data_IF_548087076610
#
_entry.id   IF_548087076610
#
_cell.length_a   1.000
_cell.length_b   1.000
_cell.length_c   1.000
_cell.angle_alpha   90.00
_cell.angle_beta   90.00
_cell.angle_gamma   90.00
#
_symmetry.space_group_name_H-M   'P 1'
#
loop_
_entity.id
_entity.type
_entity.pdbx_description
1 polymer ?
#
# COMPACT_ATOMS: atom_id res chain seq x y z
N UNK A 1 -11.11 19.23 -16.37
CA UNK A 1 -9.91 19.09 -17.14
C UNK A 1 -8.56 18.27 -16.40
N UNK A 2 -7.74 19.19 -15.21
CA UNK A 2 -6.81 18.75 -14.51
C UNK A 2 -6.94 17.17 -13.61
N UNK A 3 -7.57 17.04 -13.23
CA UNK A 3 -8.12 16.12 -12.76
C UNK A 3 -9.03 14.77 -13.14
N UNK A 4 -9.18 15.32 -14.76
CA UNK A 4 -10.00 13.81 -15.41
C UNK A 4 -8.43 13.71 -16.07
N UNK A 5 -7.25 14.59 -16.21
CA UNK A 5 -6.35 14.08 -17.11
C UNK A 5 -5.35 12.62 -16.27
N UNK A 6 -5.62 13.55 -14.95
CA UNK A 6 -4.93 12.63 -14.00
C UNK A 6 -6.10 10.89 -13.64
N UNK A 7 -6.88 11.09 -13.89
CA UNK A 7 -7.47 9.93 -13.34
C UNK A 7 -7.21 9.12 -15.18
N UNK A 8 -7.12 9.48 -16.16
CA UNK A 8 -6.70 8.64 -17.11
C UNK A 8 -4.85 8.09 -17.51
N UNK A 9 -4.27 9.05 -16.53
CA UNK A 9 -3.26 8.35 -16.17
C UNK A 9 -2.72 7.45 -15.41
N UNK A 10 -3.86 7.63 -14.46
CA UNK A 10 -3.53 6.65 -13.28
C UNK A 10 -4.27 5.33 -13.45
N UNK A 11 -5.12 5.40 -14.83
CA UNK A 11 -5.87 4.33 -15.27
C UNK A 11 -4.70 3.40 -16.76
N UNK A 12 -3.96 4.01 -17.09
CA UNK A 12 -3.38 3.85 -18.40
C UNK A 12 -2.11 3.16 -17.43
N UNK A 13 -1.16 3.30 -16.34
CA UNK A 13 -0.49 3.16 -15.61
C UNK A 13 -0.67 1.79 -15.18
N UNK A 14 -2.35 2.09 -14.61
CA UNK A 14 -2.65 0.39 -13.94
C UNK A 14 -2.71 -0.77 -14.92
N UNK A 15 -3.01 -0.17 -16.13
CA UNK A 15 -2.93 -1.31 -17.25
C UNK A 15 -2.02 -1.67 -17.61
N UNK A 16 -1.11 -0.89 -17.78
CA UNK A 16 0.99 -1.32 -17.77
C UNK A 16 1.49 -2.24 -17.13
N UNK A 17 0.83 -1.44 -15.36
CA UNK A 17 1.57 -2.59 -14.80
C UNK A 17 0.73 -3.78 -14.39
N UNK A 18 -0.55 -3.75 -14.71
CA UNK A 18 -1.19 -5.07 -14.27
C UNK A 18 -0.34 -6.45 -15.98
N UNK A 19 -0.61 -5.57 -16.97
CA UNK A 19 0.01 -6.38 -18.12
C UNK A 19 1.11 -6.93 -17.62
N UNK A 20 2.22 -6.01 -17.41
CA UNK A 20 3.50 -6.35 -17.34
C UNK A 20 3.95 -7.40 -15.87
N UNK A 21 3.06 -7.25 -15.16
CA UNK A 21 3.48 -8.15 -13.88
C UNK A 21 2.31 -9.72 -13.69
N UNK A 22 1.84 -9.90 -15.11
CA UNK A 22 0.87 -10.73 -14.79
C UNK A 22 1.52 -12.17 -15.37
N UNK A 23 2.46 -12.01 -16.02
CA UNK A 23 3.41 -13.25 -16.87
C UNK A 23 4.56 -13.42 -15.40
N UNK A 24 4.88 -12.41 -14.57
CA UNK A 24 5.69 -12.57 -13.80
C UNK A 24 4.56 -13.51 -12.08
N UNK A 25 3.81 -13.10 -11.95
CA UNK A 25 2.83 -13.48 -11.41
C UNK A 25 2.62 -15.29 -11.83
N UNK A 26 2.15 -15.22 -12.74
CA UNK A 26 1.70 -16.64 -13.44
C UNK A 26 2.91 -17.39 -13.00
N UNK A 27 4.13 -16.84 -13.27
CA UNK A 27 5.03 -17.75 -13.82
C UNK A 27 5.35 -18.54 -11.84
N UNK A 28 5.60 -17.39 -10.88
CA UNK A 28 5.66 -17.75 -9.65
C UNK A 28 4.24 -18.61 -9.16
N UNK A 29 3.37 -18.47 -9.57
CA UNK A 29 2.18 -19.44 -9.29
C UNK A 29 2.27 -20.75 -9.67
N UNK A 30 2.94 -20.98 -11.02
CA UNK A 30 3.53 -22.49 -11.32
C UNK A 30 4.49 -22.97 -10.41
N UNK A 31 5.40 -22.04 -9.96
CA UNK A 31 6.53 -22.47 -9.48
C UNK A 31 6.06 -23.05 -8.04
N UNK A 32 5.33 -22.25 -7.10
CA UNK A 32 4.83 -22.66 -6.03
C UNK A 32 3.69 -23.18 -6.00
N UNK A 33 3.13 -24.10 -6.65
CA UNK A 33 1.96 -25.48 -7.04
C UNK A 33 0.84 -24.18 -6.46
N UNK A 34 0.64 -23.25 -6.21
CA UNK A 34 -0.40 -22.19 -6.10
C UNK A 34 -1.63 -22.64 -6.41
N UNK A 35 -1.79 -22.57 -7.62
CA UNK A 35 -2.69 -22.88 -8.90
C UNK A 35 -3.48 -24.53 -8.49
N UNK A 36 -2.59 -25.57 -8.28
CA UNK A 36 -2.73 -26.64 -7.88
C UNK A 36 -3.71 -26.53 -6.43
N UNK A 37 -2.95 -25.83 -5.90
CA UNK A 37 -3.68 -25.98 -4.59
C UNK A 37 -5.12 -25.19 -4.22
N UNK A 38 -5.22 -24.51 -5.05
CA UNK A 38 -6.28 -23.58 -5.08
C UNK A 38 -7.29 -24.42 -5.99
N UNK A 39 -7.23 -25.51 -7.06
CA UNK A 39 -7.88 -26.01 -7.94
C UNK A 39 -8.29 -27.50 -6.72
N UNK A 40 -7.22 -28.03 -5.69
CA UNK A 40 -7.49 -29.05 -5.15
C UNK A 40 -9.09 -28.29 -3.65
N UNK A 41 -8.34 -26.85 -3.38
CA UNK A 41 -9.28 -26.20 -2.29
C UNK A 41 -10.59 -26.41 -2.70
N UNK A 42 -10.92 -25.96 -4.13
CA UNK A 42 -11.98 -25.60 -4.52
C UNK A 42 -12.89 -27.00 -4.61
N UNK A 43 -12.39 -28.12 -5.37
CA UNK A 43 -13.32 -29.36 -5.37
C UNK A 43 -13.64 -30.11 -3.95
N UNK A 44 -12.71 -29.79 -2.73
CA UNK A 44 -12.67 -30.29 -1.94
C UNK A 44 -13.68 -29.66 -0.56
N UNK A 45 -13.56 -27.91 -0.62
CA UNK A 45 -13.90 -27.37 0.16
C UNK A 45 -15.01 -25.93 -0.37
N UNK A 46 -16.37 -26.28 -1.32
CA UNK A 46 -16.65 -25.20 -2.01
C UNK A 46 -18.01 -24.70 -0.73
N UNK A 47 -17.57 -24.25 0.21
CA UNK A 47 -18.46 -23.43 0.80
C UNK A 47 -18.30 -22.14 0.44
N UNK A 48 -19.68 -21.60 0.51
CA UNK A 48 -20.25 -20.16 -0.28
C UNK A 48 -19.33 -18.99 0.26
N UNK A 49 -19.16 -19.22 1.27
CA UNK A 49 -18.18 -18.12 2.71
C UNK A 49 -17.12 -17.85 1.71
N UNK A 50 -16.34 -18.68 1.23
CA UNK A 50 -15.01 -18.48 0.89
C UNK A 50 -15.21 -17.66 -0.71
N UNK A 51 -15.92 -18.37 -1.67
CA UNK A 51 -16.59 -17.64 -3.14
C UNK A 51 -16.61 -16.15 -2.76
N UNK A 52 -17.14 -15.63 -1.50
CA UNK A 52 -17.80 -14.22 -0.89
C UNK A 52 -16.55 -14.10 -0.45
N UNK A 53 -15.92 -14.37 0.37
CA UNK A 53 -14.14 -13.35 1.05
C UNK A 53 -13.47 -13.58 -0.06
N UNK A 54 -13.36 -14.38 -1.10
CA UNK A 54 -12.32 -13.80 -2.58
C UNK A 54 -13.06 -13.23 -3.26
N UNK A 55 -14.76 -13.17 -3.67
CA UNK A 55 -14.37 -11.82 -4.45
C UNK A 55 -14.49 -10.44 -3.58
N UNK A 56 -14.95 -10.20 -2.67
CA UNK A 56 -14.54 -8.99 -1.95
C UNK A 56 -12.77 -8.77 -1.69
N UNK A 57 -11.74 -9.48 -1.56
CA UNK A 57 -10.37 -9.61 -1.76
C UNK A 57 -10.33 -9.00 -3.26
N UNK A 58 -10.52 -9.40 -3.93
CA UNK A 58 -10.81 -9.02 -5.52
C UNK A 58 -10.63 -7.69 -5.98
N UNK A 59 -11.96 -7.32 -5.10
CA UNK A 59 -12.46 -6.29 -5.75
C UNK A 59 -12.12 -4.52 -4.58
N UNK A 60 -11.26 -5.33 -3.77
CA UNK A 60 -10.55 -4.13 -2.82
C UNK A 60 -9.30 -4.02 -3.34
N UNK A 61 -8.51 -5.25 -4.21
CA UNK A 61 -7.21 -5.36 -4.47
C UNK A 61 -6.92 -4.11 -5.77
N UNK A 62 -8.31 -4.44 -6.58
CA UNK A 62 -8.37 -3.33 -7.46
C UNK A 62 -8.38 -1.58 -7.32
N UNK A 63 -9.41 -1.58 -6.15
CA UNK A 63 -9.73 -0.23 -5.19
C UNK A 63 -8.05 0.29 -4.59
N UNK A 64 -7.58 -0.55 -4.32
CA UNK A 64 -6.58 -0.53 -3.06
C UNK A 64 -5.02 0.07 -4.66
N UNK A 65 -5.18 -0.54 -5.30
CA UNK A 65 -4.13 -0.38 -6.42
C UNK A 65 -4.55 0.69 -7.19
N UNK A 66 -5.59 1.05 -7.49
CA UNK A 66 -6.14 2.20 -8.43
C UNK A 66 -5.80 3.52 -7.45
N UNK A 67 -6.36 3.55 -6.16
CA UNK A 67 -5.86 4.33 -5.10
C UNK A 67 -4.30 4.78 -4.63
N UNK A 68 -2.87 3.97 -4.73
CA UNK A 68 -1.98 3.74 -5.02
C UNK A 68 -1.66 4.93 -6.24
N UNK A 69 -1.87 4.30 -7.37
CA UNK A 69 -1.43 4.98 -8.51
C UNK A 69 -1.91 6.60 -8.33
N UNK A 70 -3.21 6.63 -8.18
CA UNK A 70 -3.70 8.39 -7.74
C UNK A 70 -2.72 8.96 -6.79
N UNK A 71 -2.33 8.37 -5.52
CA UNK A 71 -1.06 9.28 -4.82
C UNK A 71 -0.05 8.93 -5.35
N UNK A 72 0.07 8.29 -5.92
CA UNK A 72 1.57 8.43 -6.74
C UNK A 72 2.10 9.60 -8.19
N UNK A 73 0.69 9.93 -8.16
CA UNK A 73 0.75 10.98 -9.27
C UNK A 73 0.91 12.56 -8.71
N UNK A 74 -0.27 12.28 -7.79
CA UNK A 74 -0.79 13.57 -7.13
C UNK A 74 0.81 14.04 -5.59
N UNK A 75 0.99 13.04 -5.21
CA UNK A 75 2.01 13.18 -4.41
C UNK A 75 3.33 12.94 -4.42
N UNK A 76 3.81 12.61 -5.69
CA UNK A 76 4.82 11.98 -5.81
C UNK A 76 5.29 10.60 -5.14
N UNK A 77 6.54 9.84 -5.67
CA UNK A 77 6.89 8.55 -5.26
C UNK A 77 7.41 8.87 -4.00
N UNK A 78 7.95 9.86 -3.22
CA UNK A 78 8.73 9.68 -2.08
C UNK A 78 7.66 9.61 -1.17
N UNK A 79 6.77 10.71 -1.03
CA UNK A 79 5.21 10.43 -0.31
C UNK A 79 4.74 9.56 -0.42
N UNK A 80 4.30 8.79 -1.37
CA UNK A 80 3.16 7.51 -1.18
C UNK A 80 4.42 6.33 -0.65
N UNK A 81 5.52 6.33 -1.28
CA UNK A 81 6.23 5.11 -0.58
C UNK A 81 6.69 5.36 1.52
N UNK A 82 6.36 6.69 1.98
CA UNK A 82 6.41 6.70 3.06
C UNK A 82 4.96 6.51 3.61
N UNK A 83 3.81 6.96 3.43
CA UNK A 83 2.72 6.48 3.77
C UNK A 83 2.53 4.78 3.53
N UNK A 84 2.90 4.07 2.47
CA UNK A 84 2.96 2.76 2.34
C UNK A 84 3.49 2.08 3.66
N UNK A 85 4.75 2.37 3.72
CA UNK A 85 5.55 1.90 4.94
C UNK A 85 4.97 2.13 6.01
N UNK A 86 4.32 3.22 6.61
CA UNK A 86 3.63 3.72 7.64
C UNK A 86 2.30 2.54 7.69
N UNK A 87 1.51 2.49 6.62
CA UNK A 87 0.49 1.50 6.49
C UNK A 87 0.87 0.27 6.87
N UNK A 88 1.99 -0.64 6.28
CA UNK A 88 2.34 -1.99 6.67
C UNK A 88 2.81 -1.80 7.79
N UNK A 89 3.56 -0.99 8.24
CA UNK A 89 3.64 -0.94 9.86
C UNK A 89 2.52 -1.30 10.91
N UNK A 90 1.39 -0.37 10.41
CA UNK A 90 0.14 -0.54 11.53
C UNK A 90 -0.60 -1.95 10.96
N UNK A 91 -0.52 -2.52 10.03
CA UNK A 91 -0.98 -3.62 9.25
C UNK A 91 -0.33 -4.51 10.03
N UNK A 92 1.18 -4.95 10.09
CA UNK A 92 1.85 -5.46 10.87
C UNK A 92 1.69 -5.73 12.19
N UNK A 93 1.19 -4.66 13.24
CA UNK A 93 1.31 -4.89 14.32
C UNK A 93 -0.24 -5.20 14.64
N UNK A 94 -1.41 -4.77 14.25
CA UNK A 94 -2.91 -5.50 14.00
C UNK A 94 -2.96 -6.37 14.02
N UNK A 95 -2.04 -7.51 12.95
CA UNK A 95 -1.96 -8.60 12.23
C UNK A 95 -1.61 -9.76 13.56
N UNK A 96 -0.58 -9.30 14.35
CA UNK A 96 0.25 -9.43 15.41
C UNK A 96 -0.82 -9.61 16.20
N UNK A 97 -1.44 -8.74 16.61
CA UNK A 97 -2.53 -8.58 18.06
C UNK A 97 -3.48 -9.22 17.54
N UNK A 98 -3.86 -9.14 16.29
CA UNK A 98 -5.31 -10.28 15.99
C UNK A 98 -4.71 -11.82 15.98
N UNK A 99 -3.40 -11.99 15.73
CA UNK A 99 -3.32 -13.48 15.57
C UNK A 99 -3.20 -13.83 17.26
N UNK A 100 -2.69 -13.19 18.57
CA UNK A 100 -2.18 -13.72 19.63
C UNK A 100 -3.38 -13.99 19.98
N UNK A 101 -4.78 -12.93 19.70
CA UNK A 101 -6.18 -13.35 20.34
C UNK A 101 -6.90 -13.81 19.71
N UNK A 102 -7.06 -14.10 18.44
CA UNK A 102 -7.81 -15.40 17.93
C UNK A 102 -7.80 -17.21 17.45
N UNK A 103 -5.61 -16.99 17.67
CA UNK A 103 -4.81 -18.58 17.30
C UNK A 103 -4.29 -18.59 18.81
N UNK A 104 -3.80 -17.69 19.53
CA UNK A 104 -2.98 -17.94 20.90
C UNK A 104 -1.37 -18.30 19.95
N UNK A 105 -1.19 -17.57 19.02
CA UNK A 105 0.22 -17.25 17.99
C UNK A 105 1.52 -17.16 18.44
N UNK A 106 2.05 -17.09 17.97
CA UNK A 106 3.56 -16.35 18.12
C UNK A 106 3.36 -14.64 18.54
N UNK A 107 3.89 -14.52 19.86
CA UNK A 107 3.90 -13.10 20.92
C UNK A 107 4.51 -12.00 19.89
N UNK A 108 4.24 -10.75 19.76
CA UNK A 108 4.98 -10.27 19.05
C UNK A 108 6.12 -9.45 19.87
N UNK A 109 7.57 -9.69 18.95
CA UNK A 109 8.59 -9.14 19.61
C UNK A 109 8.79 -7.88 19.79
N UNK A 110 9.50 -7.47 20.58
CA UNK A 110 9.83 -6.12 21.23
C UNK A 110 10.16 -5.41 19.50
N UNK A 111 10.35 -6.01 18.58
CA UNK A 111 11.50 -5.30 17.51
C UNK A 111 10.01 -4.97 16.75
N UNK A 112 8.80 -5.99 16.63
CA UNK A 112 8.03 -5.05 15.80
C UNK A 112 6.82 -4.02 16.59
N UNK A 113 7.28 -3.00 17.70
CA UNK A 113 6.74 -1.85 18.30
C UNK A 113 8.13 -1.29 17.82
N UNK A 114 9.35 -1.34 18.04
CA UNK A 114 10.35 -0.34 17.41
C UNK A 114 10.08 0.10 15.92
N UNK A 115 9.60 -0.89 15.66
CA UNK A 115 9.49 -1.04 13.80
C UNK A 115 8.48 -0.33 13.71
N UNK A 116 7.20 0.15 14.22
CA UNK A 116 5.99 0.78 14.16
C UNK A 116 6.47 2.46 14.84
N UNK A 117 7.25 2.39 15.73
CA UNK A 117 7.29 3.77 16.57
C UNK A 117 8.14 4.32 15.07
N UNK A 118 9.96 3.87 14.55
CA UNK A 118 10.41 4.27 14.15
C UNK A 118 9.68 4.65 12.84
N UNK A 119 8.74 3.87 11.79
CA UNK A 119 8.01 4.11 11.01
C UNK A 119 7.34 5.60 11.21
N UNK A 120 6.63 5.53 12.28
CA UNK A 120 5.78 7.13 12.51
C UNK A 120 6.55 7.98 12.86
N UNK A 121 7.84 7.85 13.11
CA UNK A 121 8.79 9.04 13.74
C UNK A 121 9.60 9.04 12.40
N UNK A 122 9.78 8.43 11.39
CA UNK A 122 10.16 8.75 10.03
C UNK A 122 9.26 9.95 9.49
N UNK A 123 7.91 9.24 9.40
CA UNK A 123 6.86 9.98 9.07
C UNK A 123 6.35 11.49 9.60
N UNK A 124 6.57 11.95 10.70
CA UNK A 124 6.75 12.68 11.64
C UNK A 124 7.73 13.80 11.37
N UNK A 125 8.79 13.44 11.25
CA UNK A 125 10.29 14.30 10.94
C UNK A 125 10.14 14.64 9.30
N UNK A 126 9.89 13.60 8.51
CA UNK A 126 9.87 13.65 7.08
C UNK A 126 8.35 15.41 6.95
N UNK A 127 7.42 15.20 7.53
CA UNK A 127 6.59 15.75 7.28
C UNK A 127 6.99 17.28 7.69
N UNK A 128 7.48 17.13 9.10
CA UNK A 128 8.01 18.77 9.82
C UNK A 128 8.91 19.43 8.96
N UNK A 129 10.23 18.36 8.33
CA UNK A 129 10.68 19.10 7.30
C UNK A 129 10.25 19.42 6.04
N UNK A 130 9.23 19.00 5.77
CA UNK A 130 8.85 19.52 4.61
C UNK A 130 8.01 20.84 5.17
N UNK A 131 7.35 21.15 6.34
CA UNK A 131 6.50 22.37 6.19
C UNK A 131 7.68 23.12 6.92
N UNK A 132 8.57 23.15 7.48
CA UNK A 132 9.95 24.04 7.66
C UNK A 132 10.51 24.84 6.29
N UNK A 133 10.68 23.74 5.02
CA UNK A 133 11.32 24.05 3.94
C UNK A 133 10.49 25.01 3.06
N UNK A 134 9.11 24.78 3.31
CA UNK A 134 8.06 25.63 2.25
C UNK A 134 7.38 26.81 2.87
N UNK A 135 7.82 27.05 4.56
CA UNK A 135 7.93 28.60 5.29
C UNK A 135 9.10 29.66 4.90
N UNK A 136 10.34 28.43 4.43
CA UNK A 136 11.50 29.09 3.91
C UNK A 136 11.76 29.68 2.78
N UNK A 137 10.76 29.09 1.73
CA UNK A 137 10.65 29.63 0.01
C UNK A 137 9.69 30.54 -0.10
N UNK A 138 8.79 30.31 0.83
CA UNK A 138 7.54 31.83 0.93
C UNK A 138 8.25 33.00 1.68
N UNK A 139 8.83 32.85 2.46
CA UNK A 139 9.90 34.01 2.93
C UNK A 139 10.64 34.79 1.56
N UNK A 140 11.39 33.78 1.66
CA UNK A 140 12.59 34.29 0.67
C UNK A 140 11.50 34.93 -0.81
N UNK A 141 10.97 34.49 -1.04
CA UNK A 141 9.58 35.24 -2.47
C UNK A 141 9.32 36.30 -1.68
N UNK A 142 8.64 36.28 -0.29
CA UNK A 142 8.15 37.84 -0.31
C UNK A 142 9.66 38.90 -0.19
N UNK A 143 10.63 38.90 0.21
CA UNK A 143 11.59 39.78 0.42
C UNK A 143 11.90 39.78 -1.03
N UNK A 144 12.42 39.32 -1.92
CA UNK A 144 12.43 39.65 -3.18
C UNK A 144 11.21 40.25 -4.31
N UNK A 145 10.00 40.47 -3.55
CA UNK A 145 9.00 41.10 -4.22
C UNK A 145 8.67 42.42 -3.28
N UNK A 146 9.92 42.64 -2.72
CA UNK A 146 10.43 44.33 -1.92
C UNK A 146 10.99 44.77 -2.43
N UNK A 147 11.85 44.24 -2.91
CA UNK A 147 13.26 44.95 -3.27
C UNK A 147 12.94 44.99 -4.99
#
# INVERSE_FOLDING_TARGET
MAREIDALQATELMYMHSFNSLIVFLIADIVQDEIRDAFMYMMTSAHPLFTGVFIILLLSGIIFQYATFLCLEHNGALNTQLISNVRAAIQIFLAYNMSLYLFYDVSPNVFNYFGLLASIGAAYYYYKNSNSKDEEITQKNTWMKKA
#
